data_IF_385791043450
#
_entry.id   IF_385791043450
#
_cell.length_a   1.000
_cell.length_b   1.000
_cell.length_c   1.000
_cell.angle_alpha   90.00
_cell.angle_beta   90.00
_cell.angle_gamma   90.00
#
_symmetry.space_group_name_H-M   'P 1'
#
loop_
_entity.id
_entity.type
_entity.pdbx_description
1 polymer ?
#
# COMPACT_ATOMS: atom_id res chain seq x y z
N UNK A 1 46.48 -19.60 -19.07
CA UNK A 1 44.89 -20.97 -18.58
C UNK A 1 44.09 -19.32 -17.99
N UNK A 2 43.14 -19.22 -18.45
CA UNK A 2 42.32 -17.96 -18.29
C UNK A 2 41.17 -18.69 -17.43
N UNK A 3 41.04 -18.70 -16.39
CA UNK A 3 39.90 -19.25 -15.52
C UNK A 3 38.62 -18.54 -15.97
N UNK A 4 37.29 -19.79 -15.96
CA UNK A 4 36.23 -18.95 -16.16
C UNK A 4 36.15 -17.87 -14.87
N UNK A 5 35.24 -17.34 -15.70
CA UNK A 5 34.08 -15.74 -14.34
C UNK A 5 33.20 -16.81 -14.07
N UNK A 6 33.56 -17.37 -12.84
CA UNK A 6 31.84 -17.49 -12.04
C UNK A 6 30.75 -15.91 -11.96
N UNK A 7 29.86 -16.20 -12.65
CA UNK A 7 29.08 -15.44 -13.00
C UNK A 7 28.06 -15.65 -11.75
N UNK A 8 28.31 -15.38 -10.37
CA UNK A 8 27.21 -15.50 -9.36
C UNK A 8 26.67 -13.94 -9.52
N UNK A 9 25.17 -14.55 -9.81
CA UNK A 9 24.49 -13.46 -10.08
C UNK A 9 24.61 -12.08 -9.32
N UNK A 10 25.11 -11.01 -10.02
CA UNK A 10 25.05 -9.85 -8.82
C UNK A 10 23.98 -9.34 -8.23
N UNK A 11 23.63 -9.30 -7.28
CA UNK A 11 22.65 -8.55 -6.52
C UNK A 11 22.56 -7.64 -6.94
N UNK A 12 22.73 -6.66 -7.65
CA UNK A 12 21.88 -5.36 -8.08
C UNK A 12 21.33 -5.48 -8.95
N UNK A 13 21.53 -6.92 -9.77
CA UNK A 13 20.61 -6.71 -11.05
C UNK A 13 19.21 -7.34 -10.92
N UNK A 14 19.18 -8.41 -10.20
CA UNK A 14 17.61 -8.69 -9.61
C UNK A 14 17.20 -7.74 -8.52
N UNK A 15 17.58 -7.12 -8.00
CA UNK A 15 17.44 -5.77 -7.67
C UNK A 15 16.27 -4.68 -8.60
N UNK A 16 16.98 -4.34 -9.75
CA UNK A 16 17.19 -3.57 -10.82
C UNK A 16 15.57 -4.07 -11.66
N UNK A 17 15.87 -4.99 -11.99
CA UNK A 17 14.70 -5.53 -12.43
C UNK A 17 13.46 -5.72 -11.81
N UNK A 18 13.09 -5.96 -10.72
CA UNK A 18 12.14 -5.65 -9.89
C UNK A 18 11.65 -4.58 -9.61
N UNK A 19 12.70 -3.08 -9.53
CA UNK A 19 12.53 -2.04 -9.41
C UNK A 19 11.68 -1.14 -10.83
N UNK A 20 12.49 -1.83 -11.92
CA UNK A 20 11.88 -1.30 -13.34
C UNK A 20 10.51 -2.02 -13.35
N UNK A 21 10.53 -3.40 -13.16
CA UNK A 21 8.94 -4.29 -13.09
C UNK A 21 8.35 -2.53 -12.30
N UNK A 22 8.08 -3.07 -10.67
CA UNK A 22 7.76 -1.96 -10.16
C UNK A 22 7.20 -0.64 -11.02
N UNK A 23 8.09 -0.16 -11.50
CA UNK A 23 7.94 1.08 -11.82
C UNK A 23 6.53 0.99 -13.58
N UNK A 24 7.20 0.09 -13.93
CA UNK A 24 5.71 0.14 -15.19
C UNK A 24 4.79 -0.33 -14.28
N UNK A 25 4.64 -1.39 -13.31
CA UNK A 25 2.99 -1.56 -12.74
C UNK A 25 2.47 -0.13 -12.00
N UNK A 26 3.09 1.15 -11.79
CA UNK A 26 3.07 2.30 -11.26
C UNK A 26 1.84 2.85 -12.12
N UNK A 27 2.39 2.93 -13.63
CA UNK A 27 1.52 3.60 -14.53
C UNK A 27 0.33 3.07 -14.66
N UNK A 28 0.36 2.02 -14.90
CA UNK A 28 -1.11 0.64 -14.80
C UNK A 28 -2.22 1.19 -13.95
N UNK A 29 -1.38 0.91 -12.97
CA UNK A 29 -1.72 1.32 -11.25
C UNK A 29 -3.04 2.56 -11.08
N UNK A 30 -2.17 3.74 -11.71
CA UNK A 30 -3.05 4.86 -11.65
C UNK A 30 -3.79 5.08 -12.68
N UNK A 31 -3.99 4.60 -13.95
CA UNK A 31 -4.81 4.38 -14.45
C UNK A 31 -6.34 4.05 -13.98
N UNK A 32 -5.17 2.21 -13.48
CA UNK A 32 -7.06 2.21 -13.05
C UNK A 32 -7.21 2.87 -12.00
N UNK A 33 -6.59 2.87 -11.03
CA UNK A 33 -7.74 3.87 -9.70
C UNK A 33 -8.33 5.37 -10.39
N UNK A 34 -7.65 5.85 -12.08
CA UNK A 34 -8.90 7.13 -12.36
C UNK A 34 -9.74 6.34 -12.61
N UNK A 35 -9.85 5.09 -13.63
CA UNK A 35 -10.57 4.45 -14.10
C UNK A 35 -11.66 4.21 -13.09
N UNK A 36 -11.36 3.65 -12.14
CA UNK A 36 -12.35 3.00 -10.71
C UNK A 36 -13.15 4.38 -10.41
N UNK A 37 -12.33 5.60 -10.16
CA UNK A 37 -12.73 6.77 -9.81
C UNK A 37 -13.98 7.75 -10.69
N UNK A 38 -13.74 7.22 -12.25
CA UNK A 38 -14.74 7.58 -12.63
C UNK A 38 -16.24 6.92 -13.03
N UNK A 39 -15.93 5.69 -12.87
CA UNK A 39 -17.08 4.78 -12.93
C UNK A 39 -18.34 5.14 -11.61
N UNK A 40 -19.00 5.59 -12.52
CA UNK A 40 -20.33 5.53 -11.53
C UNK A 40 -21.29 4.38 -10.55
N UNK A 41 -20.67 2.91 -11.75
CA UNK A 41 -21.65 2.27 -10.88
C UNK A 41 -20.54 1.05 -9.56
N UNK A 42 -19.58 2.07 -9.62
CA UNK A 42 -18.52 1.53 -8.34
C UNK A 42 -18.91 1.84 -7.63
N UNK A 43 -18.98 0.73 -6.40
CA UNK A 43 -18.85 1.36 -5.05
C UNK A 43 -18.66 2.83 -4.10
N UNK A 44 -19.40 3.39 -3.54
CA UNK A 44 -18.87 5.06 -3.15
C UNK A 44 -17.79 5.11 -2.77
N UNK A 45 -17.38 3.88 -1.79
CA UNK A 45 -16.07 3.91 -1.08
C UNK A 45 -15.02 3.67 -1.86
N UNK A 46 -14.94 2.94 -2.94
CA UNK A 46 -14.30 2.60 -3.72
C UNK A 46 -13.75 3.24 -4.97
N UNK A 47 -14.85 4.78 -4.94
CA UNK A 47 -14.12 5.81 -5.56
C UNK A 47 -13.45 7.01 -4.72
N UNK A 48 -13.96 6.78 -3.16
CA UNK A 48 -13.57 7.97 -2.71
C UNK A 48 -12.00 7.17 -2.48
N UNK A 49 -11.86 6.04 -2.31
CA UNK A 49 -10.20 5.53 -2.06
C UNK A 49 -9.25 5.72 -3.25
N UNK A 50 -9.79 5.62 -4.39
CA UNK A 50 -8.88 5.74 -5.74
C UNK A 50 -8.47 7.44 -5.96
N UNK A 51 -9.43 7.84 -5.58
CA UNK A 51 -9.23 9.42 -5.61
C UNK A 51 -8.43 9.96 -4.58
N UNK A 52 -8.76 9.65 -3.37
CA UNK A 52 -7.69 9.74 -2.29
C UNK A 52 -6.50 9.34 -2.29
N UNK A 53 -6.28 7.96 -3.00
CA UNK A 53 -4.86 7.28 -3.81
C UNK A 53 -4.34 8.19 -5.12
N UNK A 54 -5.15 8.68 -5.56
CA UNK A 54 -4.71 9.01 -6.55
C UNK A 54 -4.07 11.10 -6.10
N UNK A 55 -4.90 11.58 -5.72
CA UNK A 55 -4.14 12.75 -4.93
C UNK A 55 -2.79 12.64 -4.05
N UNK A 56 -2.32 11.24 -3.18
CA UNK A 56 -1.30 11.36 -2.29
C UNK A 56 -0.24 11.34 -3.41
N UNK A 57 -0.58 10.53 -4.64
CA UNK A 57 0.64 10.45 -5.35
C UNK A 57 1.08 11.77 -6.20
N UNK A 58 -0.35 12.30 -6.75
CA UNK A 58 0.20 13.56 -7.32
C UNK A 58 0.45 14.88 -6.68
N UNK A 59 0.15 14.55 -5.66
CA UNK A 59 0.66 16.16 -4.82
C UNK A 59 0.84 15.97 -3.41
N UNK A 60 1.30 14.92 -3.45
CA UNK A 60 2.15 14.34 -1.60
C UNK A 60 1.02 14.06 -0.68
N UNK A 61 1.09 13.46 0.96
CA UNK A 61 0.33 13.26 1.65
C UNK A 61 0.08 14.89 2.32
N UNK A 62 -0.80 15.12 2.46
CA UNK A 62 -1.10 16.33 3.42
C UNK A 62 -1.47 16.16 4.20
N UNK A 63 0.01 16.90 4.62
CA UNK A 63 0.95 16.91 6.45
C UNK A 63 2.14 15.37 5.89
N UNK A 64 2.73 16.52 5.57
CA UNK A 64 4.50 16.45 5.44
C UNK A 64 5.10 17.24 4.94
N UNK A 65 4.73 18.47 5.25
CA UNK A 65 5.96 19.38 5.33
C UNK A 65 7.05 19.07 6.46
N UNK A 66 8.40 19.42 5.84
CA UNK A 66 9.01 19.26 6.88
C UNK A 66 9.24 20.57 7.34
N UNK A 67 8.14 20.75 8.85
CA UNK A 67 8.68 21.56 9.66
C UNK A 67 8.73 20.86 10.92
N UNK A 68 9.50 19.42 11.01
CA UNK A 68 9.42 18.91 12.28
C UNK A 68 9.77 17.93 12.71
N UNK A 69 10.06 16.91 12.19
CA UNK A 69 10.98 15.75 12.48
C UNK A 69 9.46 14.46 12.96
N UNK A 70 8.93 14.06 12.16
CA UNK A 70 7.85 13.23 12.19
C UNK A 70 8.66 11.63 13.40
N UNK A 71 8.44 11.90 14.65
CA UNK A 71 8.38 11.06 15.18
C UNK A 71 7.51 10.16 15.17
N UNK A 72 7.75 8.77 14.48
CA UNK A 72 7.18 7.50 14.00
C UNK A 72 6.73 7.11 15.05
N UNK A 73 5.08 7.93 15.35
CA UNK A 73 4.14 7.24 16.45
C UNK A 73 4.08 5.80 16.01
N UNK A 74 4.31 5.01 16.39
CA UNK A 74 3.33 3.26 16.27
C UNK A 74 2.14 3.55 16.52
N UNK A 75 1.21 3.67 15.18
CA UNK A 75 -0.03 3.67 15.63
C UNK A 75 -0.66 2.21 15.98
N UNK A 76 -0.50 2.44 17.76
CA UNK A 76 -1.00 1.40 18.20
C UNK A 76 -2.71 1.40 17.74
N UNK A 77 -3.05 0.55 16.84
CA UNK A 77 -4.48 -0.01 16.57
C UNK A 77 -5.30 -0.69 17.27
N UNK A 78 -5.97 -0.07 18.41
CA UNK A 78 -6.70 -0.59 19.37
C UNK A 78 -7.83 -0.91 18.51
N UNK A 79 -7.52 -2.73 18.21
CA UNK A 79 -8.59 -3.84 17.70
C UNK A 79 -9.43 -3.58 19.40
N UNK A 80 -11.17 -3.27 19.06
CA UNK A 80 -11.62 -3.63 20.14
C UNK A 80 -12.57 -5.02 19.97
N UNK A 81 -11.82 -5.80 20.54
CA UNK A 81 -12.83 -7.01 20.49
C UNK A 81 -13.84 -7.19 21.50
N UNK A 82 -15.36 -6.87 21.04
CA UNK A 82 -16.02 -6.96 21.14
C UNK A 82 -16.59 -8.25 21.86
N UNK A 83 -16.12 -9.25 22.65
CA UNK A 83 -16.38 -10.67 22.69
C UNK A 83 -18.05 -10.82 22.99
N UNK A 84 -18.69 -10.99 22.54
CA UNK A 84 -20.18 -11.93 23.31
C UNK A 84 -19.94 -12.78 23.99
N UNK A 85 -20.60 -12.59 25.30
CA UNK A 85 -20.56 -13.65 26.37
C UNK A 85 -21.83 -14.47 25.61
N UNK A 86 -21.79 -15.58 25.54
CA UNK A 86 -22.67 -16.67 24.99
C UNK A 86 -23.53 -17.00 26.56
N UNK A 87 -24.93 -16.29 26.86
CA UNK A 87 -24.85 -16.24 28.31
C UNK A 87 -25.79 -18.07 28.41
N UNK A 88 -25.56 -19.12 29.17
CA UNK A 88 -26.08 -20.10 28.98
C UNK A 88 -27.62 -20.44 29.67
N UNK A 89 -28.33 -20.64 28.44
CA UNK A 89 -30.10 -20.19 29.41
C UNK A 89 -30.16 -21.98 29.57
N UNK A 90 -29.86 -21.85 31.30
CA UNK A 90 -30.36 -22.35 32.14
C UNK A 90 -29.66 -22.88 33.87
N UNK A 91 -29.49 -21.62 34.03
CA UNK A 91 -29.51 -22.51 36.18
C UNK A 91 -30.90 -22.03 36.07
N UNK A 92 -31.52 -23.35 36.15
CA UNK A 92 -32.24 -23.49 37.30
C UNK A 92 -32.32 -24.24 38.53
#
# INVERSE_FOLDING_TARGET
MKLPVDHKTDPGTAGDHLRELARRHTEAAIAALVAVMQDPEAAPMARNAAANAVLQWGHGRPGSGDFGRHESKKQEQMVIICWKPEYPENIT
#
